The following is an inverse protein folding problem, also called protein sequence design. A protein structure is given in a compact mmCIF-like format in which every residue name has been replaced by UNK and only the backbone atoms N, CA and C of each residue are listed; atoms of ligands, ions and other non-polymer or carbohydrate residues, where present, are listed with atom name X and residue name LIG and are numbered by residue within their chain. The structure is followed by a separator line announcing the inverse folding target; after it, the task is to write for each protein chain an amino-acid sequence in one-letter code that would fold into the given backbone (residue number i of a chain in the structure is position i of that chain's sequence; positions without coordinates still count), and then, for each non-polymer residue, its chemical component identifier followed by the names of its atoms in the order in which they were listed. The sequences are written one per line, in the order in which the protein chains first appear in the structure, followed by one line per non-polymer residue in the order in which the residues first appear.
data_IF_188141069764
#
_entry.id   IF_188141069764
#
_cell.length_a   1.000
_cell.length_b   1.000
_cell.length_c   1.000
_cell.angle_alpha   90.00
_cell.angle_beta   90.00
_cell.angle_gamma   90.00
#
_symmetry.space_group_name_H-M   'P 1'
#
loop_
_entity.id
_entity.type
_entity.pdbx_description
1 polymer ?
#
# COMPACT_ATOMS: atom_id res chain seq x y z
N UNK A 1 14.35 -7.19 10.29
CA UNK A 1 13.07 -7.37 9.75
C UNK A 1 12.68 -6.93 8.72
N UNK A 2 11.87 -8.16 7.71
CA UNK A 2 11.40 -7.49 6.89
C UNK A 2 10.29 -6.65 6.75
N UNK A 3 10.12 -5.40 6.15
CA UNK A 3 8.80 -4.51 6.06
C UNK A 3 7.94 -5.04 4.72
N UNK A 4 8.54 -6.30 3.94
CA UNK A 4 8.14 -6.63 2.99
C UNK A 4 6.59 -7.51 2.97
N UNK A 5 5.62 -7.31 2.98
CA UNK A 5 4.49 -8.02 2.84
C UNK A 5 3.55 -8.40 1.42
N UNK A 6 2.98 -9.94 1.23
CA UNK A 6 2.18 -9.55 0.44
C UNK A 6 0.84 -8.85 0.48
N UNK A 7 0.25 -8.19 -0.68
CA UNK A 7 -1.08 -8.15 -0.56
C UNK A 7 -1.88 -8.31 0.70
N UNK A 8 -2.20 -9.77 0.44
CA UNK A 8 -3.29 -10.40 1.17
C UNK A 8 -2.49 -10.28 2.59
N UNK A 9 -1.36 -10.05 3.26
CA UNK A 9 -0.63 -10.25 4.34
C UNK A 9 -1.12 -8.54 4.58
N UNK A 10 -0.89 -8.30 4.06
CA UNK A 10 -0.79 -6.63 4.14
C UNK A 10 -2.91 -5.97 4.57
N UNK A 11 -3.55 -6.75 3.30
CA UNK A 11 -5.00 -6.98 3.56
C UNK A 11 -5.13 -6.74 5.25
N UNK A 12 -4.74 -8.01 5.75
CA UNK A 12 -5.28 -8.75 6.83
C UNK A 12 -4.71 -7.52 8.19
N UNK A 13 -3.66 -7.19 7.82
CA UNK A 13 -3.26 -6.16 8.85
C UNK A 13 -3.75 -4.70 8.48
N UNK A 14 -4.16 -4.06 7.47
CA UNK A 14 -4.84 -2.96 7.70
C UNK A 14 -6.56 -3.28 7.41
N UNK A 15 -6.97 -4.03 7.48
CA UNK A 15 -8.62 -4.41 7.11
C UNK A 15 -9.04 -3.56 5.74
N UNK A 16 -7.96 -3.75 4.73
CA UNK A 16 -8.78 -3.22 3.20
C UNK A 16 -8.78 -4.35 2.52
N UNK A 17 -9.07 -4.42 1.66
CA UNK A 17 -9.85 -5.46 0.05
C UNK A 17 -7.99 -5.22 -0.20
N UNK A 18 -7.58 -6.98 -0.69
CA UNK A 18 -6.29 -6.50 -1.30
C UNK A 18 -6.33 -5.83 -3.19
N UNK A 19 -7.47 -6.03 -3.41
CA UNK A 19 -7.45 -4.94 -4.90
C UNK A 19 -6.78 -3.39 -4.81
N UNK A 20 -7.71 -2.90 -3.34
CA UNK A 20 -7.79 -1.69 -3.59
C UNK A 20 -5.87 -1.73 -2.86
N UNK A 21 -5.41 -2.47 -2.65
CA UNK A 21 -4.09 -2.43 -1.79
C UNK A 21 -3.03 -2.36 -2.70
N UNK A 22 -3.17 -3.44 -4.24
CA UNK A 22 -2.88 -3.32 -5.47
C UNK A 22 -2.75 -2.00 -6.38
N UNK A 23 -4.47 -1.42 -5.82
CA UNK A 23 -4.61 -0.59 -6.46
C UNK A 23 -3.97 0.90 -6.09
N UNK A 24 -3.86 0.65 -4.97
CA UNK A 24 -2.85 1.99 -4.15
C UNK A 24 -1.43 2.20 -5.12
N UNK A 25 -1.14 0.41 -4.78
CA UNK A 25 0.56 0.74 -5.16
C UNK A 25 0.43 1.02 -6.69
N UNK A 26 0.07 0.80 -7.65
CA UNK A 26 -0.10 1.28 -8.96
C UNK A 26 0.12 2.86 -9.26
N UNK A 27 -1.28 3.46 -8.21
CA UNK A 27 -1.78 5.08 -8.22
C UNK A 27 -0.65 5.62 -7.88
N UNK A 28 -0.01 5.19 -6.73
CA UNK A 28 0.88 5.71 -6.35
C UNK A 28 2.75 5.72 -6.65
N UNK A 29 2.94 4.28 -7.30
CA UNK A 29 4.23 3.86 -7.64
C UNK A 29 4.88 3.10 -6.57
N UNK A 30 4.09 2.59 -5.81
CA UNK A 30 4.64 1.85 -4.77
C UNK A 30 5.07 0.79 -5.40
N UNK A 31 6.70 0.03 -5.24
CA UNK A 31 7.33 -0.85 -6.22
C UNK A 31 6.65 -2.14 -5.57
N UNK A 32 6.78 -3.15 -6.40
CA UNK A 32 6.05 -4.74 -6.02
C UNK A 32 7.43 -5.55 -5.94
N UNK A 33 8.45 -6.11 -5.50
CA UNK A 33 9.64 -6.82 -5.11
C UNK A 33 9.00 -8.71 -4.97
N UNK A 34 9.25 -9.54 -5.79
CA UNK A 34 8.42 -10.87 -5.52
C UNK A 34 7.29 -10.99 -5.34
N UNK A 35 6.45 -9.97 -5.69
CA UNK A 35 4.82 -10.50 -5.13
C UNK A 35 4.52 -9.76 -3.45
N UNK A 36 5.80 -8.91 -3.36
CA UNK A 36 5.73 -8.49 -1.80
C UNK A 36 5.84 -6.51 -1.72
N UNK A 37 4.53 -6.15 -0.79
CA UNK A 37 4.83 -4.90 -0.97
C UNK A 37 5.82 -4.00 0.33
N UNK A 38 6.51 -3.31 0.22
CA UNK A 38 7.30 -2.43 1.27
C UNK A 38 6.06 -1.85 2.29
N UNK A 39 5.70 -2.20 3.21
CA UNK A 39 5.44 -1.60 4.17
C UNK A 39 5.11 0.01 4.19
N UNK A 40 6.72 0.28 4.90
CA UNK A 40 6.88 1.68 4.63
C UNK A 40 6.11 2.43 3.67
N UNK A 41 6.76 2.34 2.34
CA UNK A 41 6.39 2.90 1.01
C UNK A 41 5.23 2.68 1.45
N UNK A 42 4.29 1.82 1.29
CA UNK A 42 2.95 1.66 0.95
C UNK A 42 1.69 2.79 1.96
N UNK A 43 2.32 2.83 3.40
CA UNK A 43 1.76 3.44 4.43
C UNK A 43 1.87 5.32 4.19
N UNK A 44 3.56 5.37 3.33
CA UNK A 44 3.56 7.04 2.89
C UNK A 44 2.80 7.11 1.61
N UNK A 45 2.40 5.65 0.53
CA UNK A 45 1.73 6.05 -0.17
C UNK A 45 0.37 6.57 0.34
N UNK A 46 -0.13 5.81 1.50
CA UNK A 46 -1.93 5.90 1.65
C UNK A 46 -2.11 7.24 2.33
N UNK A 47 -0.80 7.85 3.15
CA UNK A 47 -0.91 9.21 3.70
C UNK A 47 -1.02 10.19 2.56
N UNK A 48 -0.65 9.48 1.74
CA UNK A 48 -0.12 11.12 0.17
C UNK A 48 -1.47 10.95 -0.19
N UNK A 49 -2.23 9.98 -0.62
CA UNK A 49 -3.75 9.59 -0.86
C UNK A 49 -4.72 10.24 -0.24
N UNK A 50 -4.50 10.31 1.37
CA UNK A 50 -5.78 11.43 2.09
C UNK A 50 -5.01 12.54 1.85
N UNK A 51 -3.77 12.56 1.64
CA UNK A 51 -4.08 14.60 1.88
C UNK A 51 -4.30 14.93 0.75
N UNK A 52 -4.18 13.88 -0.70
CA UNK A 52 -4.61 14.66 -1.77
C UNK A 52 -6.22 14.66 -1.61
N UNK A 53 -6.96 14.08 -1.23
CA UNK A 53 -8.17 14.32 -0.85
C UNK A 53 -8.48 15.33 0.21
N UNK A 54 -7.98 15.28 0.66
CA UNK A 54 -8.29 16.51 1.44
C UNK A 54 -7.90 17.42 1.47
N UNK A 55 -7.11 17.85 0.67
CA UNK A 55 -7.31 19.45 -0.01
C UNK A 55 -7.95 19.55 -1.49
N UNK A 56 -8.56 18.88 -1.78
CA UNK A 56 -9.14 18.70 -2.70
C UNK A 56 -11.10 19.65 -2.67
#
# INVERSE_FOLDING_TARGET
MANHLTPEELSDELGMDREEIIKLCIEEGVPIYHGKIDKWLFALAQKNAESAAAVA
#
